data_IF_565105997765
#
_entry.id   IF_565105997765
#
_cell.length_a   1.000
_cell.length_b   1.000
_cell.length_c   1.000
_cell.angle_alpha   90.00
_cell.angle_beta   90.00
_cell.angle_gamma   90.00
#
_symmetry.space_group_name_H-M   'P 1'
#
loop_
_entity.id
_entity.type
_entity.pdbx_description
1 polymer ?
#
# COMPACT_ATOMS: atom_id res chain seq x y z
N UNK A 1 -23.78 32.19 -42.70
CA UNK A 1 -22.12 30.56 -42.83
C UNK A 1 -21.97 31.03 -41.31
N UNK A 2 -22.24 29.59 -40.52
CA UNK A 2 -21.47 29.11 -38.74
C UNK A 2 -20.79 28.34 -39.28
N UNK A 3 -19.43 28.15 -39.35
CA UNK A 3 -18.08 27.01 -39.19
C UNK A 3 -18.29 26.60 -38.11
N UNK A 4 -18.95 25.52 -37.76
CA UNK A 4 -18.50 25.27 -35.93
C UNK A 4 -17.60 24.52 -35.74
N UNK A 5 -16.29 25.21 -35.81
CA UNK A 5 -15.32 24.01 -35.36
C UNK A 5 -15.18 23.22 -33.91
N UNK A 6 -15.63 22.07 -34.20
CA UNK A 6 -15.46 20.72 -33.04
C UNK A 6 -14.00 21.12 -32.53
N UNK A 7 -14.28 20.99 -31.12
CA UNK A 7 -12.97 20.47 -30.11
C UNK A 7 -12.60 19.82 -30.81
N UNK A 8 -11.25 19.72 -30.31
CA UNK A 8 -10.25 18.27 -30.86
C UNK A 8 -10.36 17.77 -29.27
N UNK A 9 -10.86 16.56 -28.76
CA UNK A 9 -9.93 16.01 -27.83
C UNK A 9 -8.97 16.06 -26.96
N UNK A 10 -8.50 16.33 -26.11
CA UNK A 10 -7.40 16.25 -25.42
C UNK A 10 -7.00 14.50 -25.45
N UNK A 11 -5.76 14.48 -26.30
CA UNK A 11 -4.94 12.83 -26.01
C UNK A 11 -4.70 12.84 -24.70
N UNK A 12 -5.67 11.71 -24.37
CA UNK A 12 -5.45 11.50 -22.69
C UNK A 12 -4.37 10.60 -22.68
N UNK A 13 -2.48 11.17 -22.62
CA UNK A 13 -1.43 10.19 -22.20
C UNK A 13 -1.04 9.85 -21.42
N UNK A 14 -0.27 8.18 -21.00
CA UNK A 14 -0.38 7.68 -20.21
C UNK A 14 0.52 8.24 -18.82
N UNK A 15 1.17 9.42 -19.35
CA UNK A 15 1.99 10.44 -18.49
C UNK A 15 1.44 11.34 -18.00
N UNK A 16 0.35 11.68 -18.64
CA UNK A 16 -0.96 12.78 -18.25
C UNK A 16 -1.69 12.06 -17.46
N UNK A 17 -2.01 11.21 -17.11
CA UNK A 17 -2.90 9.99 -15.97
C UNK A 17 -1.86 9.94 -14.52
N UNK A 18 -0.93 9.56 -14.98
CA UNK A 18 0.19 9.11 -13.68
C UNK A 18 0.43 10.64 -12.89
N UNK A 19 0.53 11.65 -13.60
CA UNK A 19 0.89 13.20 -13.58
C UNK A 19 -0.68 13.60 -12.24
N UNK A 20 -2.05 13.19 -12.74
CA UNK A 20 -2.99 13.54 -12.17
C UNK A 20 -3.10 12.48 -11.29
N UNK A 21 -2.74 11.48 -10.95
CA UNK A 21 -2.82 10.63 -9.90
C UNK A 21 -2.33 11.38 -8.26
N UNK A 22 -0.68 11.91 -9.19
CA UNK A 22 0.81 12.61 -8.41
C UNK A 22 -0.20 13.54 -7.56
N UNK A 23 -0.91 14.19 -8.14
CA UNK A 23 -1.67 15.72 -7.67
C UNK A 23 -2.67 15.18 -6.81
N UNK A 24 -3.60 14.38 -6.94
CA UNK A 24 -4.42 13.83 -6.27
C UNK A 24 -4.10 13.67 -4.75
N UNK A 25 -2.95 12.48 -5.20
CA UNK A 25 -2.15 12.02 -3.53
C UNK A 25 -1.61 13.18 -2.72
N UNK A 26 -1.20 14.22 -3.34
CA UNK A 26 -0.38 15.12 -2.90
C UNK A 26 -1.71 16.50 -2.47
N UNK A 27 -2.51 16.21 -2.43
CA UNK A 27 -3.91 17.29 -1.71
C UNK A 27 -3.58 16.92 -0.69
N UNK A 28 -4.04 18.37 0.13
CA UNK A 28 -3.80 18.34 1.57
C UNK A 28 -5.23 17.33 2.32
N UNK A 29 -6.19 17.61 1.47
CA UNK A 29 -7.62 16.67 1.99
C UNK A 29 -7.07 15.11 2.02
N UNK A 30 -6.68 14.49 0.98
CA UNK A 30 -5.85 13.48 0.78
C UNK A 30 -4.75 12.80 1.12
N UNK A 31 -4.25 13.51 1.67
CA UNK A 31 -2.65 13.39 2.49
C UNK A 31 -3.46 12.80 4.08
N UNK A 32 -4.24 14.26 4.15
CA UNK A 32 -4.47 13.31 6.01
C UNK A 32 -5.09 12.37 5.46
N UNK A 33 -6.10 11.96 4.84
CA UNK A 33 -6.89 10.41 4.46
C UNK A 33 -6.01 9.54 4.33
N UNK A 34 -4.72 9.55 4.03
CA UNK A 34 -3.48 8.56 3.31
C UNK A 34 -2.84 8.54 4.59
N UNK A 35 -2.45 9.21 5.31
CA UNK A 35 -2.06 9.68 6.49
C UNK A 35 -2.81 8.91 7.81
N UNK A 36 -3.86 9.22 7.64
CA UNK A 36 -5.01 8.27 8.47
C UNK A 36 -4.88 6.70 8.61
N UNK A 37 -4.68 6.45 7.02
CA UNK A 37 -4.96 4.84 6.52
C UNK A 37 -3.88 4.57 6.74
N UNK A 38 -2.66 5.32 6.47
CA UNK A 38 -1.01 5.19 6.78
C UNK A 38 -0.87 4.15 8.18
N UNK A 39 -1.47 4.86 9.39
CA UNK A 39 -1.39 5.20 11.10
C UNK A 39 -2.01 3.59 10.93
N UNK A 40 -3.38 3.42 10.36
CA UNK A 40 -4.70 2.10 10.53
C UNK A 40 -3.72 1.28 10.19
N UNK A 41 -3.08 1.23 9.08
CA UNK A 41 -2.12 -0.05 8.61
C UNK A 41 -1.02 -0.49 9.43
N UNK A 42 -0.15 0.71 9.72
CA UNK A 42 1.06 0.63 10.77
C UNK A 42 0.63 -0.69 12.11
N UNK A 43 -0.13 -0.70 12.81
CA UNK A 43 -0.68 -0.99 13.83
C UNK A 43 -1.52 -2.41 13.87
N UNK A 44 -1.80 -2.43 12.87
CA UNK A 44 -2.31 -3.79 11.75
C UNK A 44 -0.83 -4.72 11.88
N UNK A 45 0.11 -3.96 10.66
CA UNK A 45 0.98 -4.62 10.63
C UNK A 45 1.91 -4.95 12.08
N UNK A 46 2.13 -4.24 12.96
CA UNK A 46 2.59 -4.60 14.45
C UNK A 46 2.44 -5.53 15.29
N UNK A 47 1.31 -6.39 14.91
CA UNK A 47 0.60 -7.58 14.77
C UNK A 47 0.82 -8.74 15.24
N UNK A 48 1.77 -8.91 13.48
CA UNK A 48 2.35 -10.04 12.83
C UNK A 48 3.53 -10.49 13.85
N UNK A 49 4.02 -11.58 14.54
CA UNK A 49 4.95 -11.61 15.42
C UNK A 49 6.77 -11.20 14.50
N UNK A 50 7.44 -11.36 14.81
CA UNK A 50 8.67 -10.72 14.38
C UNK A 50 9.74 -11.72 15.45
N UNK A 51 10.76 -12.63 14.37
CA UNK A 51 11.49 -13.13 14.92
C UNK A 51 12.80 -12.24 16.51
N UNK A 52 13.43 -11.42 15.77
CA UNK A 52 13.90 -10.67 17.00
C UNK A 52 13.38 -10.48 18.08
N UNK A 53 11.92 -10.46 18.27
CA UNK A 53 10.91 -9.94 19.56
C UNK A 53 10.70 -11.23 20.29
N UNK A 54 10.32 -12.11 19.50
CA UNK A 54 9.70 -13.40 20.08
C UNK A 54 9.59 -15.01 18.94
N UNK A 55 11.22 -15.59 18.97
CA UNK A 55 10.97 -16.49 18.28
C UNK A 55 9.89 -18.01 17.79
N UNK A 56 9.57 -18.29 19.66
CA UNK A 56 8.81 -19.14 19.73
C UNK A 56 7.15 -18.54 19.69
N UNK A 57 6.76 -17.54 19.71
CA UNK A 57 6.01 -16.46 18.74
C UNK A 57 5.53 -16.79 17.55
N UNK A 58 6.82 -16.68 16.74
CA UNK A 58 6.62 -16.94 15.00
C UNK A 58 6.40 -18.34 14.91
N UNK A 59 7.14 -19.52 15.50
CA UNK A 59 6.92 -20.41 15.38
C UNK A 59 5.56 -21.21 15.81
N UNK A 60 4.60 -20.75 16.76
CA UNK A 60 3.72 -21.21 17.03
C UNK A 60 2.68 -20.68 16.22
N UNK A 61 2.58 -19.29 15.83
CA UNK A 61 1.82 -18.99 14.69
C UNK A 61 1.73 -19.60 13.18
N UNK A 62 3.20 -20.32 13.17
CA UNK A 62 3.40 -20.10 11.70
C UNK A 62 2.69 -22.05 11.52
N UNK A 63 2.00 -22.76 12.81
CA UNK A 63 1.94 -24.30 13.36
C UNK A 63 0.46 -23.75 12.97
N UNK A 64 -0.22 -23.07 13.74
CA UNK A 64 -1.32 -22.70 14.01
C UNK A 64 -1.98 -21.88 12.45
N UNK A 65 -0.96 -21.47 11.62
CA UNK A 65 -2.08 -20.50 10.36
C UNK A 65 -0.57 -21.15 9.50
N UNK A 66 -0.87 -22.46 8.96
CA UNK A 66 -0.25 -23.32 7.95
C UNK A 66 -0.40 -22.39 6.83
N UNK A 67 -1.22 -21.66 6.41
CA UNK A 67 -1.35 -21.16 5.07
C UNK A 67 -0.85 -19.41 4.81
N UNK A 68 -1.27 -18.94 5.57
CA UNK A 68 -0.69 -17.77 6.33
C UNK A 68 0.68 -17.61 6.60
N UNK A 69 1.40 -18.13 7.48
CA UNK A 69 2.73 -18.50 7.72
C UNK A 69 3.03 -18.69 6.50
N UNK A 70 2.87 -19.54 5.79
CA UNK A 70 4.32 -20.17 4.90
C UNK A 70 4.19 -18.86 3.97
N UNK A 71 2.91 -18.06 3.59
CA UNK A 71 2.86 -16.78 2.58
C UNK A 71 4.06 -15.76 3.71
N UNK A 72 3.80 -15.75 4.71
CA UNK A 72 4.36 -14.73 5.62
C UNK A 72 5.98 -14.72 5.75
N UNK A 73 6.05 -16.19 5.33
CA UNK A 73 7.40 -16.71 5.49
C UNK A 73 8.14 -16.36 4.33
N UNK A 74 7.71 -16.89 3.43
CA UNK A 74 7.89 -16.84 1.40
C UNK A 74 8.26 -15.12 1.26
N UNK A 75 7.43 -14.09 2.12
CA UNK A 75 7.13 -12.52 1.81
C UNK A 75 8.51 -11.75 2.40
N UNK A 76 8.96 -12.94 3.81
CA UNK A 76 9.63 -11.77 5.04
C UNK A 76 9.15 -11.28 5.73
N UNK A 77 7.87 -11.55 6.31
CA UNK A 77 7.30 -10.89 7.36
C UNK A 77 7.41 -10.71 8.81
N UNK A 78 8.42 -11.74 9.21
CA UNK A 78 8.40 -12.23 10.32
C UNK A 78 9.98 -11.20 10.68
N UNK A 79 10.87 -11.09 9.88
CA UNK A 79 12.12 -10.11 9.97
C UNK A 79 12.33 -9.18 9.37
N UNK A 80 11.14 -8.05 9.06
CA UNK A 80 11.14 -6.80 8.54
C UNK A 80 11.66 -5.87 9.27
N UNK A 81 11.74 -6.08 10.68
CA UNK A 81 12.36 -4.91 11.34
C UNK A 81 13.84 -5.08 11.90
N UNK A 82 14.33 -6.58 11.52
CA UNK A 82 15.50 -7.66 11.92
C UNK A 82 16.50 -6.27 11.30
N UNK A 83 17.92 -6.02 11.59
CA UNK A 83 19.06 -5.03 11.16
C UNK A 83 20.03 -6.46 11.15
#
# INVERSE_FOLDING_TARGET
MSTSSAPVPPRVTLRHSMGLVWRTLRSMRTALILLFLLAMASVVGSLIPQIPNSPERVASYQVEHVVVGALFRRAGFFDVFGS
#
